data_IF_238218743995
#
_entry.id   IF_238218743995
#
_cell.length_a   1.000
_cell.length_b   1.000
_cell.length_c   1.000
_cell.angle_alpha   90.00
_cell.angle_beta   90.00
_cell.angle_gamma   90.00
#
_symmetry.space_group_name_H-M   'P 1'
#
loop_
_entity.id
_entity.type
_entity.pdbx_description
1 polymer ?
#
# COMPACT_ATOMS: atom_id res chain seq x y z
N UNK A 1 3.16 9.20 -10.90
CA UNK A 1 4.06 9.30 -9.83
C UNK A 1 5.58 9.41 -11.01
N UNK A 2 6.44 9.90 -10.73
CA UNK A 2 7.74 9.56 -10.91
C UNK A 2 8.12 8.36 -11.37
N UNK A 3 8.89 7.61 -12.38
CA UNK A 3 9.29 6.61 -12.46
C UNK A 3 8.27 5.63 -12.28
N UNK A 4 6.95 5.81 -12.29
CA UNK A 4 5.68 4.80 -12.44
C UNK A 4 5.63 4.14 -13.30
N UNK A 5 4.80 2.32 -13.66
CA UNK A 5 4.91 2.14 -14.52
C UNK A 5 3.93 2.55 -15.99
N UNK A 6 4.58 2.98 -16.98
CA UNK A 6 3.80 3.35 -18.05
C UNK A 6 2.27 2.33 -18.15
N UNK A 7 1.89 1.19 -17.48
CA UNK A 7 0.81 0.97 -17.98
C UNK A 7 0.06 1.05 -17.15
N UNK A 8 0.48 1.40 -15.55
CA UNK A 8 0.14 1.51 -14.64
C UNK A 8 -0.75 2.68 -14.30
N UNK A 9 -2.19 2.59 -14.05
CA UNK A 9 -3.08 3.36 -14.18
C UNK A 9 -3.51 4.17 -15.56
N UNK A 10 -3.08 4.41 -16.27
CA UNK A 10 -3.60 4.31 -17.47
C UNK A 10 -4.09 3.04 -18.57
N UNK A 11 -3.55 1.99 -18.53
CA UNK A 11 -4.51 0.95 -19.06
C UNK A 11 -5.80 0.93 -18.45
N UNK A 12 -6.49 0.99 -17.11
CA UNK A 12 -7.56 1.41 -16.68
C UNK A 12 -8.06 2.19 -17.20
N UNK A 13 -8.18 3.64 -17.65
CA UNK A 13 -8.44 4.74 -17.66
C UNK A 13 -8.49 4.69 -19.18
N UNK A 14 -7.98 3.95 -20.07
CA UNK A 14 -7.78 3.93 -21.74
C UNK A 14 -8.96 3.12 -21.76
N UNK A 15 -9.01 1.95 -21.35
CA UNK A 15 -9.54 0.86 -21.51
C UNK A 15 -11.38 1.12 -20.89
N UNK A 16 -11.50 1.73 -20.14
CA UNK A 16 -12.86 2.49 -19.93
C UNK A 16 -12.88 3.32 -20.96
N UNK A 17 -12.38 4.32 -21.42
CA UNK A 17 -12.87 4.98 -22.43
C UNK A 17 -12.63 4.89 -24.03
N UNK A 18 -12.05 3.01 -24.25
CA UNK A 18 -12.56 2.49 -25.42
C UNK A 18 -13.81 1.53 -24.92
N UNK A 19 -14.06 0.84 -24.08
CA UNK A 19 -15.26 0.56 -23.44
C UNK A 19 -16.46 1.56 -24.16
N UNK A 20 -16.59 2.79 -24.01
CA UNK A 20 -17.62 3.49 -23.56
C UNK A 20 -17.54 3.61 -25.75
N UNK A 21 -16.68 3.99 -26.18
CA UNK A 21 -16.36 4.35 -27.66
C UNK A 21 -16.97 2.73 -28.43
N UNK A 22 -16.65 1.87 -28.13
CA UNK A 22 -16.99 0.56 -28.77
C UNK A 22 -18.30 0.82 -28.79
N UNK A 23 -18.98 0.34 -27.24
CA UNK A 23 -20.69 0.87 -27.09
C UNK A 23 -21.29 1.79 -27.47
N UNK A 24 -20.73 2.90 -27.93
CA UNK A 24 -21.21 3.90 -29.09
C UNK A 24 -21.73 3.37 -30.27
N UNK A 25 -20.31 3.17 -30.79
CA UNK A 25 -20.17 2.39 -32.25
C UNK A 25 -20.99 1.43 -32.72
N UNK A 26 -21.49 0.81 -31.57
CA UNK A 26 -22.04 -0.46 -31.87
C UNK A 26 -23.99 -0.10 -31.50
N UNK A 27 -24.06 1.20 -31.19
CA UNK A 27 -25.40 1.67 -30.63
C UNK A 27 -25.95 1.25 -29.45
N UNK A 28 -25.34 0.70 -28.88
CA UNK A 28 -25.61 0.30 -27.66
C UNK A 28 -26.43 1.18 -26.40
N UNK A 29 -27.51 1.12 -25.96
CA UNK A 29 -27.62 1.65 -24.83
C UNK A 29 -28.04 1.22 -23.55
N UNK A 30 -27.20 2.01 -22.40
CA UNK A 30 -27.26 1.14 -20.87
C UNK A 30 -28.45 1.76 -19.96
N UNK A 31 -28.98 1.32 -19.16
CA UNK A 31 -30.05 1.09 -18.03
C UNK A 31 -29.44 2.59 -17.60
N UNK A 32 -28.26 2.63 -17.16
CA UNK A 32 -27.97 3.60 -16.31
C UNK A 32 -26.42 4.23 -16.77
N UNK A 33 -26.34 5.29 -16.62
CA UNK A 33 -25.04 5.91 -17.14
C UNK A 33 -23.56 5.62 -16.81
N UNK A 34 -22.88 5.82 -17.44
CA UNK A 34 -21.34 5.00 -17.35
C UNK A 34 -20.29 6.26 -17.14
N UNK A 35 -19.70 6.46 -16.33
CA UNK A 35 -18.91 6.72 -16.27
C UNK A 35 -17.36 6.71 -15.92
N UNK A 36 -16.41 7.61 -16.22
CA UNK A 36 -14.94 7.25 -16.46
C UNK A 36 -14.54 7.82 -15.78
N UNK A 37 -13.86 7.23 -14.51
CA UNK A 37 -13.51 8.07 -13.88
C UNK A 37 -11.54 7.77 -13.62
N UNK A 38 -10.78 8.73 -13.48
CA UNK A 38 -9.16 8.74 -13.11
C UNK A 38 -9.21 9.67 -11.85
N UNK A 39 -8.44 8.56 -11.01
CA UNK A 39 -8.56 8.87 -9.49
C UNK A 39 -6.99 9.72 -8.97
N UNK A 40 -7.02 11.01 -8.59
CA UNK A 40 -6.40 12.01 -8.56
C UNK A 40 -5.98 11.61 -7.21
N UNK A 41 -4.54 11.35 -7.70
CA UNK A 41 -3.73 11.15 -5.84
C UNK A 41 -4.41 9.87 -5.63
N UNK A 42 -4.13 8.79 -6.85
CA UNK A 42 -4.35 7.49 -6.14
C UNK A 42 -3.17 7.12 -5.48
N UNK A 43 -2.17 6.68 -6.03
CA UNK A 43 -0.69 6.51 -5.28
C UNK A 43 -0.25 7.14 -4.12
N UNK A 44 -0.88 8.24 -3.75
CA UNK A 44 -0.15 8.59 -2.34
C UNK A 44 0.93 9.34 -2.64
N UNK A 45 1.75 9.41 -4.06
CA UNK A 45 3.05 9.35 -4.06
C UNK A 45 3.84 10.91 -3.38
N UNK A 46 3.36 11.69 -4.00
CA UNK A 46 2.94 13.50 -3.51
C UNK A 46 2.50 13.59 -2.28
N UNK A 47 1.01 13.45 -1.83
CA UNK A 47 0.47 13.65 -1.16
C UNK A 47 0.08 12.23 -0.17
N UNK A 48 0.32 12.74 0.67
CA UNK A 48 -0.12 10.71 1.84
C UNK A 48 -1.17 11.15 2.48
N UNK A 49 -2.23 10.14 2.64
CA UNK A 49 -2.13 9.01 2.00
C UNK A 49 -2.46 8.66 0.14
N UNK A 50 -2.31 7.55 0.33
CA UNK A 50 -2.90 7.02 -1.20
C UNK A 50 -4.90 6.85 -0.94
N UNK A 51 -5.15 6.56 -2.28
CA UNK A 51 -6.98 6.35 -2.67
C UNK A 51 -7.37 7.92 -1.63
N UNK A 52 -6.58 8.80 -2.25
CA UNK A 52 -6.92 9.93 -1.73
C UNK A 52 -8.53 10.52 -1.86
N UNK A 53 -8.51 10.44 -3.33
CA UNK A 53 -9.36 11.08 -4.26
C UNK A 53 -11.08 10.13 -3.61
N UNK A 54 -10.98 8.94 -4.15
CA UNK A 54 -11.70 7.58 -4.15
C UNK A 54 -12.35 7.85 -2.60
N UNK A 55 -11.12 7.79 -1.57
CA UNK A 55 -11.73 8.43 0.05
C UNK A 55 -12.67 9.29 0.29
N UNK A 56 -12.19 10.45 -0.49
CA UNK A 56 -13.51 11.65 -0.79
C UNK A 56 -14.40 11.25 -1.06
N UNK A 57 -14.23 10.79 -2.41
CA UNK A 57 -15.95 10.30 -3.09
C UNK A 57 -16.78 9.47 -1.93
N UNK A 58 -16.38 8.35 -1.49
CA UNK A 58 -16.76 7.12 -0.61
C UNK A 58 -17.03 7.82 0.48
N UNK A 59 -16.94 9.13 0.79
CA UNK A 59 -17.00 9.80 2.16
C UNK A 59 -16.12 9.16 3.28
N UNK A 60 -15.18 8.71 3.42
CA UNK A 60 -14.16 8.32 4.17
C UNK A 60 -13.34 9.54 4.98
N UNK A 61 -13.35 10.49 3.39
CA UNK A 61 -12.33 11.43 3.73
C UNK A 61 -13.53 12.86 3.92
N UNK A 62 -13.16 14.10 4.54
CA UNK A 62 -13.79 15.03 3.83
C UNK A 62 -13.10 15.82 2.66
N UNK A 63 -13.42 16.68 1.99
CA UNK A 63 -12.61 17.64 0.85
C UNK A 63 -11.65 18.33 1.51
N UNK A 64 -11.94 19.03 2.58
CA UNK A 64 -11.47 20.03 3.24
C UNK A 64 -9.76 19.38 3.93
N UNK A 65 -10.34 18.07 4.69
CA UNK A 65 -9.35 17.50 4.92
C UNK A 65 -8.10 16.84 3.70
N UNK A 66 -8.57 16.73 3.04
CA UNK A 66 -7.84 16.33 1.47
C UNK A 66 -7.20 17.69 1.01
N UNK A 67 -7.99 18.40 0.76
CA UNK A 67 -7.22 19.70 0.38
C UNK A 67 -6.24 20.45 1.42
N UNK A 68 -6.64 20.11 2.98
CA UNK A 68 -5.33 20.75 3.57
C UNK A 68 -3.58 19.54 3.71
N UNK A 69 -3.66 18.93 2.89
CA UNK A 69 -2.80 17.65 2.88
C UNK A 69 -1.71 18.47 2.26
N UNK A 70 -0.46 18.56 2.68
CA UNK A 70 0.54 19.02 2.06
C UNK A 70 1.67 18.06 1.77
N UNK A 71 2.96 18.40 0.43
CA UNK A 71 3.84 17.79 -0.06
C UNK A 71 4.91 17.66 1.08
N UNK A 72 6.01 17.28 0.82
CA UNK A 72 7.42 17.46 1.47
C UNK A 72 7.57 18.69 1.36
N UNK A 73 7.25 19.67 0.35
CA UNK A 73 7.72 21.14 0.29
C UNK A 73 7.12 22.13 1.22
N UNK A 74 6.14 21.30 2.03
CA UNK A 74 4.68 22.32 2.36
C UNK A 74 3.70 22.79 1.25
N UNK A 75 4.08 22.71 0.18
CA UNK A 75 2.44 22.78 -1.19
C UNK A 75 1.21 22.29 -0.54
N UNK A 76 -0.32 23.01 -0.75
CA UNK A 76 -0.82 22.22 -0.50
C UNK A 76 -1.70 21.14 -1.87
N UNK A 77 -2.04 20.58 -1.23
CA UNK A 77 -3.19 19.20 -2.85
C UNK A 77 -4.03 20.68 -2.92
N UNK A 78 -5.01 20.86 -2.41
CA UNK A 78 -5.92 21.75 -3.12
C UNK A 78 -5.88 23.24 -3.45
N UNK A 79 -4.64 23.74 -3.47
CA UNK A 79 -3.80 24.77 -4.04
C UNK A 79 -3.36 24.32 -5.21
N UNK A 80 -2.45 22.99 -5.15
CA UNK A 80 -2.08 22.76 -6.55
C UNK A 80 -3.13 22.06 -7.73
N UNK A 81 -4.12 21.70 -7.28
CA UNK A 81 -5.53 21.21 -7.92
C UNK A 81 -6.01 22.52 -8.38
N UNK A 82 -5.98 23.67 -8.12
CA UNK A 82 -6.29 25.04 -8.24
C UNK A 82 -5.61 25.33 -9.55
N UNK A 83 -4.07 25.52 -9.10
CA UNK A 83 -2.80 25.81 -10.26
C UNK A 83 -3.12 25.20 -11.50
N UNK A 84 -3.74 23.92 -11.53
CA UNK A 84 -3.74 23.24 -12.64
C UNK A 84 -4.96 23.36 -13.21
N UNK A 85 -5.70 23.86 -12.60
CA UNK A 85 -7.28 23.55 -13.41
C UNK A 85 -8.05 22.67 -13.29
N UNK A 86 -7.56 21.58 -12.36
CA UNK A 86 -8.56 20.37 -11.52
C UNK A 86 -9.57 20.67 -10.98
N UNK A 87 -10.01 21.35 -10.15
CA UNK A 87 -10.49 21.99 -9.04
C UNK A 87 -12.33 21.73 -10.08
N UNK A 88 -13.01 20.62 -10.36
CA UNK A 88 -14.26 20.68 -11.23
C UNK A 88 -15.51 21.32 -10.16
N UNK A 89 -16.36 21.48 -11.07
CA UNK A 89 -17.96 22.55 -10.05
C UNK A 89 -18.58 21.64 -9.46
N UNK A 90 -18.77 19.93 -9.74
CA UNK A 90 -19.25 19.26 -9.21
C UNK A 90 -18.92 18.83 -7.94
N UNK A 91 -20.35 18.07 -6.87
CA UNK A 91 -20.27 18.08 -5.70
C UNK A 91 -19.33 16.61 -5.36
N UNK A 92 -18.71 16.71 -4.64
CA UNK A 92 -17.83 15.32 -5.03
C UNK A 92 -18.29 14.02 -3.83
N UNK A 93 -18.53 12.60 -4.56
CA UNK A 93 -19.71 11.48 -3.78
C UNK A 93 -20.99 12.09 -3.70
N UNK A 94 -21.90 11.73 -2.44
CA UNK A 94 -22.88 11.52 -2.66
C UNK A 94 -24.04 10.90 -3.22
N UNK A 95 -23.45 10.61 -4.29
CA UNK A 95 -24.45 9.97 -5.31
C UNK A 95 -24.63 8.79 -5.46
N UNK A 96 -25.47 7.61 -5.77
CA UNK A 96 -25.70 6.25 -6.05
C UNK A 96 -24.67 5.69 -6.93
N UNK A 97 -23.87 4.57 -6.39
CA UNK A 97 -23.11 4.02 -7.44
C UNK A 97 -23.88 2.49 -7.88
N UNK A 98 -24.20 1.65 -8.93
CA UNK A 98 -24.73 0.73 -9.63
C UNK A 98 -23.71 -0.35 -9.16
N UNK A 99 -22.61 -0.18 -9.95
CA UNK A 99 -21.06 -0.76 -10.03
C UNK A 99 -19.92 -0.31 -9.89
N UNK A 100 -19.27 -0.61 -9.96
CA UNK A 100 -17.37 -0.37 -9.77
C UNK A 100 -17.27 -1.32 -10.46
N UNK A 101 -16.35 -1.13 -11.74
CA UNK A 101 -15.12 -2.01 -12.59
C UNK A 101 -13.84 -1.13 -12.83
N UNK A 102 -12.30 -1.77 -12.70
CA UNK A 102 -11.14 -2.00 -13.02
C UNK A 102 -10.92 -2.75 -13.51
N UNK A 103 -10.15 -1.98 -14.75
CA UNK A 103 -9.17 -2.74 -15.44
C UNK A 103 -7.60 -2.56 -14.64
N UNK A 104 -6.79 -3.56 -14.34
CA UNK A 104 -5.54 -3.26 -13.64
C UNK A 104 -4.77 -4.37 -14.08
N UNK A 105 -3.47 -3.48 -14.51
CA UNK A 105 -2.25 -4.81 -14.46
C UNK A 105 -2.08 -5.78 -13.18
N UNK A 106 -1.79 -6.54 -13.45
CA UNK A 106 -1.24 -7.80 -12.31
C UNK A 106 -0.60 -7.08 -11.44
N UNK A 107 0.67 -6.34 -11.72
CA UNK A 107 1.97 -5.75 -10.60
C UNK A 107 2.47 -7.13 -10.35
N UNK A 108 2.78 -8.45 -11.24
CA UNK A 108 2.86 -9.48 -10.21
C UNK A 108 3.19 -10.52 -11.40
N UNK A 109 4.06 -11.69 -11.33
CA UNK A 109 4.65 -12.50 -12.61
C UNK A 109 3.58 -13.51 -12.21
N UNK A 110 2.12 -14.15 -11.50
CA UNK A 110 1.62 -14.97 -11.16
C UNK A 110 0.85 -15.49 -12.76
N UNK A 111 0.01 -14.21 -13.41
CA UNK A 111 -0.77 -14.69 -14.69
C UNK A 111 -0.20 -14.97 -15.74
N UNK A 112 1.36 -14.24 -15.61
CA UNK A 112 2.14 -14.16 -16.71
C UNK A 112 3.10 -16.30 -16.94
N UNK A 113 3.58 -16.21 -15.48
CA UNK A 113 4.08 -17.75 -15.51
C UNK A 113 3.32 -18.88 -15.37
N UNK A 114 1.48 -18.67 -15.36
CA UNK A 114 0.60 -19.49 -15.70
C UNK A 114 0.05 -19.28 -17.04
N UNK A 115 0.44 -18.46 -17.77
CA UNK A 115 0.17 -18.36 -19.37
C UNK A 115 -1.43 -17.66 -19.66
N UNK A 116 -2.01 -17.16 -18.24
CA UNK A 116 -3.02 -16.71 -18.09
C UNK A 116 -2.94 -15.18 -18.18
N UNK A 117 -4.30 -15.00 -19.71
CA UNK A 117 -4.38 -13.39 -19.58
C UNK A 117 -5.32 -12.26 -19.26
N UNK A 118 -6.09 -13.06 -17.93
CA UNK A 118 -6.86 -12.11 -17.40
C UNK A 118 -7.14 -13.11 -16.18
N UNK A 119 -7.04 -12.17 -14.77
CA UNK A 119 -7.59 -12.73 -13.53
C UNK A 119 -8.58 -12.29 -13.25
N UNK A 120 -9.44 -13.04 -12.64
CA UNK A 120 -10.67 -12.18 -11.79
C UNK A 120 -10.37 -11.97 -10.78
N UNK A 121 -10.07 -10.96 -10.03
CA UNK A 121 -9.70 -10.37 -8.63
C UNK A 121 -11.29 -10.87 -7.88
N UNK A 122 -10.91 -11.79 -7.07
CA UNK A 122 -12.34 -11.64 -5.93
C UNK A 122 -12.01 -10.87 -4.49
N UNK A 123 -10.86 -10.54 -4.07
CA UNK A 123 -11.22 -9.58 -2.90
C UNK A 123 -9.63 -8.51 -3.05
N UNK A 124 -9.87 -7.73 -2.46
CA UNK A 124 -8.87 -6.62 -1.85
C UNK A 124 -8.29 -6.66 -0.97
N UNK A 125 -6.93 -7.41 -0.96
CA UNK A 125 -6.17 -7.31 0.76
C UNK A 125 -6.06 -6.41 1.34
N UNK A 126 -6.02 -7.45 2.54
CA UNK A 126 -6.06 -6.45 3.91
C UNK A 126 -4.49 -5.65 4.16
N UNK A 127 -3.76 -4.73 4.49
CA UNK A 127 -2.93 -4.79 4.82
C UNK A 127 -2.29 -3.96 6.23
N UNK A 128 -1.35 -4.54 7.07
CA UNK A 128 -0.92 -3.74 8.33
C UNK A 128 0.40 -3.42 8.41
N UNK A 129 0.42 -1.89 7.80
CA UNK A 129 1.53 -1.40 8.20
C UNK A 129 2.00 -0.84 9.28
N UNK A 130 3.30 -1.46 9.65
CA UNK A 130 4.03 -1.05 11.27
C UNK A 130 5.41 -0.44 11.00
N UNK A 131 5.37 0.66 11.70
CA UNK A 131 7.03 1.15 12.09
C UNK A 131 7.07 0.79 13.25
N UNK A 132 8.77 0.43 13.51
CA UNK A 132 9.49 0.01 14.31
C UNK A 132 10.84 0.69 14.45
N UNK A 133 10.89 1.26 15.95
CA UNK A 133 11.85 2.09 16.06
C UNK A 133 12.29 0.80 17.00
N UNK A 134 13.79 0.98 16.69
CA UNK A 134 14.93 0.48 18.35
C UNK A 134 15.74 1.52 18.30
N UNK A 135 16.06 1.41 19.99
CA UNK A 135 17.08 2.25 20.19
C UNK A 135 17.94 1.34 20.92
N UNK A 136 19.71 1.70 20.69
CA UNK A 136 20.41 1.04 21.28
C UNK A 136 21.36 2.21 21.55
N UNK A 137 22.93 2.14 21.51
CA UNK A 137 23.48 3.14 22.13
C UNK A 137 24.93 2.90 20.99
N UNK A 138 24.89 4.19 20.19
CA UNK A 138 26.22 4.54 19.76
C UNK A 138 27.52 4.19 20.09
N UNK A 139 28.38 3.78 19.24
CA UNK A 139 29.58 3.34 19.67
C UNK A 139 31.63 3.23 18.34
N UNK A 140 32.28 3.21 18.52
CA UNK A 140 33.02 3.21 17.80
C UNK A 140 33.32 1.63 17.15
N UNK A 141 33.34 1.35 16.10
CA UNK A 141 33.39 0.31 15.97
C UNK A 141 34.95 -0.59 16.16
N UNK A 142 36.02 0.09 16.09
CA UNK A 142 37.09 -0.20 16.11
C UNK A 142 37.43 -0.68 17.26
N UNK A 143 36.69 0.12 19.10
CA UNK A 143 37.69 0.71 19.87
C UNK A 143 36.32 -0.36 20.84
N UNK A 144 35.10 -0.43 20.44
CA UNK A 144 34.19 -0.95 21.37
C UNK A 144 34.21 -2.89 21.18
N UNK A 145 34.32 -3.61 22.27
CA UNK A 145 34.11 -4.77 22.45
C UNK A 145 32.86 -5.33 22.18
N UNK A 146 32.53 -6.48 21.51
CA UNK A 146 31.72 -6.74 20.96
C UNK A 146 30.82 -7.03 21.89
N UNK A 147 30.78 -7.43 22.91
CA UNK A 147 30.31 -7.77 24.15
C UNK A 147 29.33 -6.74 25.28
N UNK A 148 29.82 -5.20 24.70
CA UNK A 148 29.60 -4.08 24.86
C UNK A 148 28.88 -3.51 24.05
N UNK A 149 28.57 -3.72 22.67
CA UNK A 149 27.68 -3.44 21.94
C UNK A 149 26.39 -3.52 22.40
N UNK A 150 25.45 -2.51 22.31
CA UNK A 150 23.82 -2.55 21.59
C UNK A 150 23.27 -1.55 20.17
N UNK A 151 23.54 -2.86 19.46
CA UNK A 151 23.38 -2.44 17.83
C UNK A 151 22.68 -2.28 17.56
N UNK A 152 21.49 -0.94 17.25
CA UNK A 152 20.16 -1.24 16.05
C UNK A 152 20.03 -1.59 14.89
N UNK A 153 21.08 -1.60 14.33
CA UNK A 153 21.43 -1.99 12.87
C UNK A 153 21.47 -3.34 12.90
N UNK A 154 21.84 -4.60 13.93
CA UNK A 154 21.86 -5.59 14.16
C UNK A 154 20.23 -5.87 14.32
N UNK A 155 19.92 -5.58 15.25
CA UNK A 155 18.09 -5.46 15.68
C UNK A 155 17.44 -5.44 14.21
N UNK A 156 17.31 -4.76 13.88
CA UNK A 156 16.64 -4.20 12.32
C UNK A 156 17.24 -5.16 11.27
N UNK A 157 18.25 -5.67 11.59
CA UNK A 157 18.93 -6.90 10.28
C UNK A 157 17.88 -8.01 11.04
N UNK A 158 17.90 -8.77 11.64
CA UNK A 158 17.46 -10.03 12.41
C UNK A 158 15.55 -9.49 12.61
N UNK A 159 14.99 -8.52 12.83
CA UNK A 159 13.59 -8.38 12.42
C UNK A 159 13.50 -8.71 11.08
N UNK A 160 14.19 -8.04 10.03
CA UNK A 160 14.26 -8.33 8.73
C UNK A 160 13.95 -9.57 8.46
N UNK A 161 15.06 -10.40 8.80
CA UNK A 161 14.71 -12.21 8.46
C UNK A 161 13.45 -12.41 9.30
N UNK A 162 13.39 -12.07 10.24
CA UNK A 162 11.72 -12.64 10.97
C UNK A 162 10.77 -12.45 10.24
N UNK A 163 10.07 -10.97 9.89
CA UNK A 163 9.72 -10.90 8.77
C UNK A 163 9.41 -11.60 7.63
N UNK A 164 10.73 -11.79 7.04
CA UNK A 164 10.44 -13.35 5.75
C UNK A 164 10.57 -14.02 6.26
N UNK A 165 10.54 -14.72 7.60
CA UNK A 165 10.20 -15.66 8.04
C UNK A 165 8.45 -16.27 8.15
N UNK A 166 8.02 -14.76 8.84
CA UNK A 166 6.80 -15.22 8.99
C UNK A 166 6.02 -15.27 7.63
N UNK A 167 6.41 -14.08 7.11
CA UNK A 167 5.58 -14.10 5.90
C UNK A 167 5.72 -15.72 4.76
N UNK A 168 6.42 -16.19 4.88
CA UNK A 168 7.01 -17.89 4.24
C UNK A 168 6.15 -18.56 5.04
N UNK A 169 5.86 -18.42 6.41
CA UNK A 169 5.35 -19.31 7.01
C UNK A 169 3.71 -19.26 6.66
N UNK A 170 3.17 -18.23 6.24
CA UNK A 170 1.67 -18.04 5.92
C UNK A 170 1.71 -18.25 4.36
N UNK A 171 2.59 -18.46 3.80
CA UNK A 171 2.48 -18.33 2.22
C UNK A 171 1.43 -19.70 2.07
N UNK A 172 0.92 -19.54 0.63
CA UNK A 172 0.81 -18.56 -0.50
C UNK A 172 0.12 -17.41 -0.27
N UNK A 173 -0.89 -17.25 0.50
CA UNK A 173 -1.55 -16.16 0.49
C UNK A 173 -1.47 -15.28 1.63
N UNK A 174 -0.18 -15.18 2.26
CA UNK A 174 0.34 -13.80 2.90
C UNK A 174 1.67 -13.24 2.21
N UNK A 175 1.91 -12.31 2.74
CA UNK A 175 3.47 -11.87 2.13
C UNK A 175 3.29 -10.54 2.79
N UNK A 176 4.76 -10.42 3.09
CA UNK A 176 5.76 -9.33 3.88
C UNK A 176 6.77 -9.20 3.66
N UNK A 177 7.02 -7.62 4.10
CA UNK A 177 8.23 -7.07 3.47
C UNK A 177 8.95 -6.00 4.78
N UNK A 178 9.93 -5.53 4.58
CA UNK A 178 10.63 -4.47 5.52
C UNK A 178 10.69 -3.61 4.37
N UNK A 179 10.27 -2.24 4.35
CA UNK A 179 10.27 -1.42 3.46
C UNK A 179 11.00 -0.49 3.71
N UNK A 180 10.74 1.17 3.96
CA UNK A 180 11.77 2.22 4.92
C UNK A 180 12.67 1.32 5.82
N UNK A 181 13.70 1.99 5.42
CA UNK A 181 14.69 1.68 6.30
C UNK A 181 15.63 3.12 6.64
N UNK A 182 15.72 3.15 7.98
CA UNK A 182 16.78 4.63 8.65
C UNK A 182 17.85 4.07 9.24
N UNK A 183 18.93 4.26 9.51
CA UNK A 183 19.80 3.99 10.44
C UNK A 183 20.62 4.57 11.25
N UNK A 184 21.20 5.35 12.16
CA UNK A 184 21.43 6.82 12.72
C UNK A 184 22.74 6.55 13.90
N UNK A 185 24.06 7.21 13.40
CA UNK A 185 24.34 8.02 12.38
C UNK A 185 24.50 7.62 11.27
N UNK A 186 24.31 6.67 10.75
CA UNK A 186 24.27 6.10 9.20
C UNK A 186 25.91 6.56 8.84
N UNK A 187 26.93 6.21 9.74
CA UNK A 187 28.65 6.52 9.43
C UNK A 187 29.34 5.16 9.75
N UNK A 188 30.34 5.09 8.87
CA UNK A 188 31.23 3.70 8.56
C UNK A 188 31.92 3.24 9.70
N UNK A 189 32.09 3.94 10.83
CA UNK A 189 32.93 3.57 12.00
C UNK A 189 32.17 3.65 13.14
N UNK A 190 30.83 3.68 12.70
CA UNK A 190 29.89 3.66 14.30
C UNK A 190 28.96 2.79 14.39
N UNK A 191 28.71 2.34 15.19
CA UNK A 191 27.47 1.20 15.41
C UNK A 191 26.14 1.83 15.73
N UNK A 192 25.21 1.65 14.62
CA UNK A 192 23.86 2.45 15.02
C UNK A 192 23.54 2.15 16.28
N UNK A 193 23.39 3.38 16.78
CA UNK A 193 22.58 3.96 17.85
C UNK A 193 20.97 3.44 17.90
N UNK A 194 20.13 4.07 16.44
CA UNK A 194 19.09 3.96 16.50
C UNK A 194 18.50 3.41 15.05
N UNK A 195 17.40 2.65 15.33
CA UNK A 195 17.36 2.08 13.86
C UNK A 195 15.53 2.57 13.37
N UNK A 196 14.99 2.79 12.71
CA UNK A 196 13.62 3.17 12.29
C UNK A 196 13.52 2.28 10.78
N UNK A 197 12.62 1.41 10.60
CA UNK A 197 11.87 0.65 9.31
C UNK A 197 10.32 0.46 9.56
N UNK A 198 10.13 0.50 8.59
CA UNK A 198 8.35 -0.17 8.37
C UNK A 198 8.66 -1.58 7.92
N UNK A 199 7.34 -1.74 8.67
CA UNK A 199 7.26 -3.70 7.90
C UNK A 199 5.78 -3.42 7.03
N UNK A 200 5.56 -3.85 6.22
CA UNK A 200 4.25 -4.27 5.33
C UNK A 200 3.77 -5.79 5.06
N UNK A 201 2.70 -6.30 5.79
CA UNK A 201 2.23 -7.63 6.03
C UNK A 201 1.08 -6.74 5.27
N UNK A 202 0.56 -8.21 3.97
CA UNK A 202 -1.16 -8.25 3.56
C UNK A 202 -1.51 -10.03 3.50
N UNK A 203 -2.55 -9.90 3.55
CA UNK A 203 -3.41 -10.97 3.03
C UNK A 203 -4.92 -10.76 2.66
N UNK A 204 -5.23 -11.84 2.55
CA UNK A 204 -7.07 -11.64 1.84
C UNK A 204 -7.56 -12.13 3.64
N UNK A 205 -6.91 -12.80 4.20
CA UNK A 205 -7.69 -13.00 5.27
C UNK A 205 -7.04 -12.53 6.65
N UNK A 206 -7.95 -11.81 7.21
CA UNK A 206 -7.52 -11.01 9.01
C UNK A 206 -6.87 -11.35 9.73
N UNK A 207 -7.49 -12.74 9.92
CA UNK A 207 -7.17 -13.35 10.71
C UNK A 207 -5.65 -13.83 10.81
N UNK A 208 -5.26 -13.95 9.51
CA UNK A 208 -3.30 -14.46 9.23
C UNK A 208 -2.85 -12.95 9.78
N UNK A 209 -3.04 -12.28 9.03
CA UNK A 209 -2.53 -10.42 9.46
C UNK A 209 -2.15 -10.21 10.72
N UNK A 210 -3.32 -10.97 11.36
CA UNK A 210 -3.33 -10.57 13.28
C UNK A 210 -2.01 -11.80 13.78
N UNK A 211 -2.07 -12.79 13.38
CA UNK A 211 -1.40 -13.75 13.57
C UNK A 211 0.49 -13.41 13.11
N UNK A 212 0.36 -12.87 12.12
CA UNK A 212 1.64 -12.14 11.55
C UNK A 212 2.31 -11.16 12.22
N UNK A 213 1.25 -10.26 12.26
CA UNK A 213 1.56 -9.18 13.69
C UNK A 213 2.04 -10.16 15.28
N UNK A 214 1.52 -10.62 15.53
CA UNK A 214 1.78 -11.16 17.03
C UNK A 214 2.58 -11.83 17.40
N UNK A 215 3.28 -12.68 16.19
CA UNK A 215 4.36 -13.40 15.69
C UNK A 215 5.38 -12.24 15.88
N UNK A 216 5.39 -11.30 15.00
CA UNK A 216 6.62 -9.96 14.66
C UNK A 216 6.42 -9.51 16.14
N UNK A 217 5.44 -9.00 16.73
CA UNK A 217 5.48 -8.47 18.24
C UNK A 217 6.59 -9.13 18.96
N UNK A 218 6.27 -10.66 18.89
CA UNK A 218 6.81 -12.08 20.16
C UNK A 218 8.14 -12.20 19.43
N UNK A 219 8.38 -12.43 18.79
CA UNK A 219 9.85 -12.17 17.74
C UNK A 219 10.70 -11.25 18.49
N UNK A 220 10.07 -10.18 17.89
CA UNK A 220 11.05 -9.08 17.98
C UNK A 220 11.17 -8.47 19.35
N UNK A 221 10.34 -8.78 20.10
CA UNK A 221 10.47 -8.54 21.56
C UNK A 221 11.92 -9.48 22.00
N UNK A 222 11.68 -10.36 21.76
CA UNK A 222 12.74 -11.23 22.43
C UNK A 222 14.15 -11.26 20.94
N UNK A 223 14.42 -10.72 20.39
CA UNK A 223 15.32 -9.81 19.29
C UNK A 223 15.90 -8.80 19.99
N UNK A 224 15.12 -7.71 20.50
CA UNK A 224 15.12 -6.67 21.35
C UNK A 224 16.03 -6.56 22.43
N UNK A 225 15.25 -7.92 23.58
CA UNK A 225 15.67 -8.33 24.92
C UNK A 225 17.42 -8.70 24.66
N UNK A 226 17.79 -9.62 23.66
CA UNK A 226 18.60 -10.30 23.65
C UNK A 226 19.99 -9.71 23.56
N UNK A 227 19.84 -8.42 22.94
CA UNK A 227 20.65 -7.70 22.04
C UNK A 227 20.75 -5.86 23.15
N UNK A 228 19.87 -6.25 24.30
CA UNK A 228 19.66 -5.10 24.99
C UNK A 228 19.10 -3.61 24.44
N UNK A 229 18.50 -3.87 23.39
CA UNK A 229 17.86 -2.69 22.26
C UNK A 229 16.04 -2.15 23.46
N UNK A 230 15.70 -1.63 23.38
CA UNK A 230 14.64 -0.58 23.42
C UNK A 230 13.83 -0.99 21.99
N UNK A 231 12.98 -1.52 22.01
CA UNK A 231 11.78 -1.31 20.70
C UNK A 231 10.08 -0.69 21.27
N UNK A 232 9.87 0.02 19.98
CA UNK A 232 8.65 0.40 20.05
C UNK A 232 7.71 0.07 18.52
N UNK A 233 6.47 -0.10 18.51
CA UNK A 233 5.87 -0.20 17.52
C UNK A 233 4.72 0.65 17.11
N UNK A 234 4.51 1.29 15.93
CA UNK A 234 3.26 2.30 15.43
C UNK A 234 2.44 2.03 14.70
N UNK A 235 1.40 1.85 14.77
CA UNK A 235 0.14 1.88 13.39
C UNK A 235 0.28 3.25 12.51
N UNK A 236 1.24 2.36 11.51
CA UNK A 236 1.62 3.71 10.34
C UNK A 236 0.29 3.36 9.22
N UNK A 237 -0.74 2.14 9.35
CA UNK A 237 -1.64 2.37 8.78
C UNK A 237 -1.98 0.76 8.70
N UNK A 238 -3.43 0.52 8.95
CA UNK A 238 -4.01 -0.70 8.30
C UNK A 238 -5.74 -0.50 7.54
N UNK A 239 -5.79 -1.54 6.64
CA UNK A 239 -6.88 -1.77 6.19
C UNK A 239 -7.25 -3.40 6.37
N UNK A 240 -8.41 -3.64 6.35
CA UNK A 240 -9.50 -4.94 6.32
C UNK A 240 -9.39 -5.48 4.56
N UNK A 241 -9.22 -6.50 5.09
CA UNK A 241 -9.45 -7.08 3.40
C UNK A 241 -11.34 -7.02 3.44
N UNK A 242 -10.98 -6.69 1.84
CA UNK A 242 -12.47 -6.89 1.17
C UNK A 242 -13.20 -7.85 0.48
N UNK A 243 -14.11 -8.58 0.24
CA UNK A 243 -14.33 -9.11 -0.71
C UNK A 243 -15.49 -8.63 -1.60
N UNK A 244 -15.20 -8.78 -2.94
CA UNK A 244 -16.10 -8.09 -3.82
C UNK A 244 -17.62 -8.49 -4.56
N UNK A 245 -17.47 -7.72 -4.73
CA UNK A 245 -19.48 -8.39 -5.23
C UNK A 245 -19.81 -9.62 -6.18
N UNK A 246 -20.17 -10.71 -5.25
CA UNK A 246 -20.14 -11.37 -5.97
C UNK A 246 -21.08 -12.08 -7.15
N UNK A 247 -22.33 -10.67 -7.48
CA UNK A 247 -22.65 -10.85 -9.03
C UNK A 247 -21.28 -9.66 -9.79
N UNK A 248 -20.71 -8.88 -9.46
CA UNK A 248 -20.04 -8.10 -10.27
C UNK A 248 -18.50 -9.38 -10.47
N UNK A 249 -18.33 -10.14 -9.67
CA UNK A 249 -17.17 -11.05 -9.76
C UNK A 249 -17.72 -12.15 -10.82
N UNK A 250 -18.80 -12.45 -10.75
CA UNK A 250 -19.37 -13.79 -11.71
C UNK A 250 -19.66 -12.75 -13.32
N UNK A 251 -20.13 -11.90 -13.34
CA UNK A 251 -19.95 -11.32 -14.60
C UNK A 251 -18.68 -10.62 -15.66
N UNK A 252 -17.83 -10.54 -14.42
CA UNK A 252 -16.43 -10.65 -15.20
C UNK A 252 -15.81 -12.06 -15.47
N UNK A 253 -16.10 -12.64 -14.38
CA UNK A 253 -15.83 -13.97 -14.89
C UNK A 253 -16.31 -14.89 -16.32
N UNK A 254 -17.50 -14.55 -16.29
CA UNK A 254 -18.53 -15.15 -17.50
C UNK A 254 -18.19 -14.09 -18.63
N UNK A 255 -17.99 -13.07 -19.00
CA UNK A 255 -17.07 -12.12 -19.52
C UNK A 255 -15.42 -12.59 -19.78
N UNK A 256 -14.72 -13.08 -19.23
CA UNK A 256 -13.89 -13.44 -19.55
C UNK A 256 -13.55 -15.02 -20.40
N UNK A 257 -14.40 -15.95 -20.07
CA UNK A 257 -14.45 -17.26 -20.37
C UNK A 257 -15.66 -17.45 -21.93
N UNK A 258 -16.01 -16.58 -22.64
CA UNK A 258 -16.51 -15.97 -23.66
C UNK A 258 -15.93 -15.61 -24.47
#
# INVERSE_FOLDING_TARGET
QPTGGKYDGPLGVLAALEIIRSMNEAGLQTRHPIEIVNWTNEEGCRFTPPMMSSGVFAGVHSLDWAYSRTDSTGLRFGDELKRIGWVGDADVGGRPVAAFFELHIEQGPILEEAGIDIGVVTHGQGLNWIRVTLNGKEAHTGSTPMSSRVNAGLGMAQITMLVHEIALSHAPHAVGAVGHCEVFPNSTNIIPGKAVFTIDFRSPNPAVIAAMDKELRSGADKIAETLGLDISFEQAGALDPVEFDPSCVRNVREAATG
#
